data_IF_538054199326
#
_entry.id   IF_538054199326
#
_cell.length_a   1.000
_cell.length_b   1.000
_cell.length_c   1.000
_cell.angle_alpha   90.00
_cell.angle_beta   90.00
_cell.angle_gamma   90.00
#
_symmetry.space_group_name_H-M   'P 1'
#
loop_
_entity.id
_entity.type
_entity.pdbx_description
1 polymer ?
#
# COMPACT_ATOMS: atom_id res chain seq x y z
N UNK A 1 -10.12 2.51 22.31
CA UNK A 1 -9.64 1.80 22.86
C UNK A 1 -9.04 2.52 24.11
N UNK A 2 -8.98 2.65 25.12
CA UNK A 2 -7.68 2.88 25.99
C UNK A 2 -6.39 1.95 26.34
N UNK A 3 -5.31 2.32 26.41
CA UNK A 3 -3.69 1.57 26.88
C UNK A 3 -4.24 0.32 27.69
N UNK A 4 -4.65 0.95 28.53
CA UNK A 4 -4.38 -0.46 29.62
C UNK A 4 -5.66 -1.29 29.33
N UNK A 5 -7.05 -1.13 28.55
CA UNK A 5 -8.21 -1.95 28.04
C UNK A 5 -7.23 -2.89 27.31
N UNK A 6 -6.33 -2.27 26.11
CA UNK A 6 -5.64 -3.21 25.19
C UNK A 6 -4.59 -4.06 25.61
N UNK A 7 -3.63 -3.99 26.57
CA UNK A 7 -2.97 -4.74 27.61
C UNK A 7 -4.05 -5.98 27.63
N UNK A 8 -4.93 -5.69 28.68
CA UNK A 8 -6.20 -6.65 29.39
C UNK A 8 -6.63 -7.47 28.21
N UNK A 9 -6.95 -7.14 26.93
CA UNK A 9 -7.33 -8.01 26.16
C UNK A 9 -6.10 -9.08 25.59
N UNK A 10 -5.01 -8.67 25.51
CA UNK A 10 -3.87 -9.34 24.97
C UNK A 10 -3.49 -10.39 26.37
N UNK A 11 -4.00 -10.20 27.43
CA UNK A 11 -3.76 -10.68 28.59
C UNK A 11 -2.38 -10.59 29.09
N UNK A 12 -2.14 -9.27 29.72
CA UNK A 12 -1.22 -8.09 30.18
C UNK A 12 -2.19 -7.72 31.74
N UNK A 13 -1.11 -7.50 32.48
CA UNK A 13 -1.42 -6.43 33.67
C UNK A 13 -1.95 -5.15 32.69
N UNK A 14 -2.96 -3.89 33.06
CA UNK A 14 -3.14 -3.05 32.79
C UNK A 14 -2.13 -1.67 33.85
N UNK A 15 -0.66 -1.86 34.11
CA UNK A 15 0.14 -1.13 34.76
C UNK A 15 1.83 -1.97 34.08
N UNK A 16 1.80 -2.99 33.58
CA UNK A 16 3.10 -3.62 33.12
C UNK A 16 3.42 -3.30 31.92
N UNK A 17 4.65 -2.19 31.66
CA UNK A 17 5.03 -2.15 30.22
C UNK A 17 5.25 -3.00 29.71
N UNK A 18 4.72 -4.18 28.52
CA UNK A 18 5.38 -5.27 27.97
C UNK A 18 5.99 -4.64 26.73
N UNK A 19 6.81 -5.50 26.48
CA UNK A 19 7.95 -5.13 25.23
C UNK A 19 7.27 -5.78 24.01
N UNK A 20 7.62 -5.24 22.63
CA UNK A 20 7.09 -5.12 21.48
C UNK A 20 6.98 -6.51 20.36
N UNK A 21 8.27 -7.68 21.32
CA UNK A 21 8.50 -8.99 20.71
C UNK A 21 7.01 -9.68 22.13
N UNK A 22 6.73 -9.16 23.05
CA UNK A 22 5.92 -10.16 24.08
C UNK A 22 4.15 -9.50 23.23
N UNK A 23 4.47 -8.30 23.02
CA UNK A 23 2.89 -7.86 22.31
C UNK A 23 2.67 -8.77 21.33
N UNK A 24 3.23 -8.85 20.10
CA UNK A 24 3.45 -9.83 19.57
C UNK A 24 3.65 -10.96 19.64
N UNK A 25 3.66 -11.41 20.37
CA UNK A 25 3.86 -12.97 20.98
C UNK A 25 2.55 -13.32 21.42
N UNK A 26 2.00 -12.76 22.08
CA UNK A 26 0.37 -12.67 22.77
C UNK A 26 -0.56 -12.39 21.81
N UNK A 27 -0.45 -11.76 21.00
CA UNK A 27 -1.51 -11.54 19.84
C UNK A 27 -1.74 -12.80 18.83
N UNK A 28 -0.41 -13.38 18.37
CA UNK A 28 -0.47 -14.13 17.96
C UNK A 28 -1.20 -15.54 18.87
N UNK A 29 -1.12 -15.82 19.59
CA UNK A 29 -1.68 -16.95 20.44
C UNK A 29 -3.07 -16.61 20.76
N UNK A 30 -3.57 -15.33 20.76
CA UNK A 30 -4.96 -14.65 21.51
C UNK A 30 -5.72 -14.77 19.51
N UNK A 31 -5.04 -14.31 18.47
CA UNK A 31 -6.04 -14.83 16.87
C UNK A 31 -6.09 -16.25 17.13
N UNK A 32 -5.07 -17.26 17.19
CA UNK A 32 -5.18 -18.46 17.16
C UNK A 32 -6.34 -18.76 18.30
N UNK A 33 -6.53 -18.12 18.92
CA UNK A 33 -7.94 -18.82 20.11
C UNK A 33 -8.54 -18.64 19.21
N UNK A 34 -8.69 -17.26 18.82
CA UNK A 34 -10.34 -16.49 18.35
C UNK A 34 -10.42 -16.52 16.45
N UNK A 35 -9.77 -17.81 16.33
CA UNK A 35 -9.65 -17.51 14.83
C UNK A 35 -11.21 -18.35 14.15
N UNK A 36 -12.05 -17.92 13.53
CA UNK A 36 -13.20 -18.06 12.96
C UNK A 36 -13.52 -19.21 12.23
N UNK A 37 -11.98 -19.81 11.71
CA UNK A 37 -11.88 -21.07 10.61
C UNK A 37 -11.94 -22.30 12.25
N UNK A 38 -11.78 -22.26 13.75
CA UNK A 38 -11.94 -22.91 14.32
C UNK A 38 -12.97 -23.48 14.91
N UNK A 39 -13.71 -22.02 14.50
CA UNK A 39 -15.46 -22.39 15.35
C UNK A 39 -16.60 -23.05 14.08
N UNK A 40 -17.38 -23.71 14.82
CA UNK A 40 -18.70 -23.91 14.06
C UNK A 40 -19.61 -22.62 13.26
N UNK A 41 -20.20 -22.75 12.87
CA UNK A 41 -20.83 -21.73 12.17
C UNK A 41 -21.70 -20.91 12.91
N UNK A 42 -22.23 -21.26 14.02
CA UNK A 42 -23.10 -20.24 15.00
C UNK A 42 -22.45 -19.47 15.88
N UNK A 43 -21.43 -19.67 16.26
CA UNK A 43 -19.80 -19.51 17.11
C UNK A 43 -19.06 -18.09 16.07
N UNK A 44 -18.97 -18.56 14.65
CA UNK A 44 -18.15 -17.57 14.07
C UNK A 44 -18.14 -16.04 14.36
N UNK A 45 -19.56 -15.60 14.13
CA UNK A 45 -19.85 -14.32 14.79
C UNK A 45 -19.35 -13.70 16.03
N UNK A 46 -19.23 -14.61 16.90
CA UNK A 46 -18.44 -14.50 18.32
C UNK A 46 -16.82 -14.16 18.21
N UNK A 47 -16.75 -15.28 17.92
CA UNK A 47 -14.86 -15.31 16.98
C UNK A 47 -14.68 -14.18 16.38
N UNK A 48 -15.39 -13.73 14.82
CA UNK A 48 -14.86 -12.76 14.59
C UNK A 48 -14.94 -11.49 15.13
N UNK A 49 -15.96 -11.21 16.43
CA UNK A 49 -16.51 -9.93 17.00
C UNK A 49 -15.03 -10.18 17.93
N UNK A 50 -14.42 -10.96 18.59
CA UNK A 50 -13.15 -10.85 19.45
C UNK A 50 -11.78 -11.39 18.77
N UNK A 51 -11.72 -11.63 17.79
CA UNK A 51 -10.59 -11.62 16.34
C UNK A 51 -10.49 -9.33 16.08
N UNK A 52 -11.36 -9.06 16.14
CA UNK A 52 -11.65 -7.46 15.74
C UNK A 52 -11.28 -6.70 16.97
N UNK A 53 -11.75 -7.32 18.27
CA UNK A 53 -10.98 -6.43 19.53
C UNK A 53 -9.82 -6.82 19.91
N UNK A 54 -8.93 -8.19 19.90
CA UNK A 54 -7.37 -8.26 19.59
C UNK A 54 -6.71 -7.57 18.77
N UNK A 55 -7.68 -7.40 16.99
CA UNK A 55 -7.11 -6.51 16.55
C UNK A 55 -6.56 -5.05 16.70
N UNK A 56 -7.40 -4.80 16.86
CA UNK A 56 -7.92 -2.79 17.47
C UNK A 56 -6.55 -2.83 18.84
N UNK A 57 -6.90 -3.71 19.78
CA UNK A 57 -5.86 -3.64 20.90
C UNK A 57 -4.40 -3.82 20.49
N UNK A 58 -4.00 -4.74 19.36
CA UNK A 58 -2.55 -4.64 19.26
C UNK A 58 -2.33 -3.42 18.33
N UNK A 59 -3.27 -2.69 17.65
CA UNK A 59 -2.99 -1.41 17.24
C UNK A 59 -2.80 -0.69 17.71
N UNK A 60 -3.47 -0.21 19.17
CA UNK A 60 -3.36 0.05 20.40
C UNK A 60 -2.17 0.63 20.57
N UNK A 61 -1.41 -0.18 20.94
CA UNK A 61 -0.05 -0.69 21.62
C UNK A 61 1.04 -0.10 20.97
N UNK A 62 0.82 -0.90 19.68
CA UNK A 62 1.72 -0.65 18.71
C UNK A 62 2.26 0.98 18.16
N UNK A 63 1.06 1.72 18.14
CA UNK A 63 0.89 3.39 18.01
C UNK A 63 1.84 3.66 19.50
N UNK A 64 1.55 3.44 20.53
CA UNK A 64 1.69 3.88 21.57
C UNK A 64 3.45 3.56 21.49
N UNK A 65 4.19 2.55 21.55
CA UNK A 65 5.40 2.27 21.06
C UNK A 65 5.93 3.48 20.48
N UNK A 66 5.47 3.71 19.18
CA UNK A 66 5.67 4.67 18.02
C UNK A 66 5.91 6.36 18.73
N UNK A 67 4.81 6.82 19.67
CA UNK A 67 5.11 8.44 20.00
C UNK A 67 6.53 8.24 20.81
N UNK A 68 7.20 7.70 20.73
CA UNK A 68 8.87 7.78 21.27
C UNK A 68 9.90 7.54 19.75
N UNK A 69 9.57 7.42 19.07
CA UNK A 69 10.10 7.29 17.36
C UNK A 69 9.15 8.45 16.32
N UNK A 70 9.30 9.65 16.28
CA UNK A 70 8.73 10.11 15.38
C UNK A 70 8.67 10.04 14.22
N UNK A 71 9.39 8.86 13.26
CA UNK A 71 9.80 8.73 11.91
C UNK A 71 9.23 7.53 11.45
N UNK A 72 8.25 6.88 12.54
CA UNK A 72 6.89 5.77 11.64
C UNK A 72 5.61 6.71 11.72
N UNK A 73 5.53 6.65 10.15
CA UNK A 73 4.36 6.55 9.74
C UNK A 73 2.52 6.20 10.09
N UNK A 74 1.90 7.02 10.10
CA UNK A 74 0.77 6.64 10.80
C UNK A 74 -0.44 5.78 9.81
N UNK A 75 -0.58 3.99 9.98
CA UNK A 75 -0.93 3.17 9.38
C UNK A 75 -2.61 3.36 10.12
N UNK A 76 -3.70 4.00 9.25
CA UNK A 76 -4.74 3.86 9.78
C UNK A 76 -5.05 2.67 8.95
N UNK A 77 -5.20 1.24 9.40
CA UNK A 77 -5.81 0.25 8.95
C UNK A 77 -7.13 -0.13 9.31
N UNK A 78 -7.73 0.48 7.94
CA UNK A 78 -9.46 0.06 8.01
C UNK A 78 -9.64 -1.00 7.44
N UNK A 79 -10.05 -2.37 7.88
CA UNK A 79 -10.03 -3.23 7.76
C UNK A 79 -11.58 -3.44 6.83
N UNK A 80 -11.08 -3.13 5.70
CA UNK A 80 -12.20 -3.82 4.37
C UNK A 80 -11.00 -4.47 3.15
N UNK A 81 -11.59 -5.65 3.03
CA UNK A 81 -11.15 -6.68 2.12
C UNK A 81 -10.41 -5.78 0.99
N UNK A 82 -9.35 -6.42 1.11
CA UNK A 82 -8.17 -6.38 -0.26
C UNK A 82 -6.71 -6.49 -0.22
N UNK A 83 -5.86 -7.42 -1.00
CA UNK A 83 -4.72 -7.53 -0.78
C UNK A 83 -3.39 -7.14 0.02
N UNK A 84 -3.01 -7.31 0.79
CA UNK A 84 -1.60 -6.66 1.71
C UNK A 84 -0.59 -6.23 0.13
N UNK A 85 -0.45 -5.10 0.12
CA UNK A 85 0.56 -4.66 -0.36
C UNK A 85 1.62 -3.82 1.04
N UNK A 86 2.48 -4.72 1.21
CA UNK A 86 3.80 -4.88 2.10
C UNK A 86 4.33 -3.75 1.46
N UNK A 87 4.72 -2.67 2.19
CA UNK A 87 5.74 -1.61 1.44
C UNK A 87 7.11 -2.11 2.18
N UNK A 88 7.85 -2.81 1.75
CA UNK A 88 8.91 -3.58 1.42
C UNK A 88 9.62 -1.90 0.39
N UNK A 89 10.66 -0.95 1.03
CA UNK A 89 11.28 -0.47 0.21
C UNK A 89 11.72 -0.38 -0.89
N UNK A 90 10.74 -0.97 -2.19
CA UNK A 90 11.12 -1.34 -3.65
C UNK A 90 11.51 -0.07 -4.45
N UNK A 91 12.46 0.02 -5.46
CA UNK A 91 13.03 0.94 -6.35
C UNK A 91 12.02 0.59 -7.39
N UNK A 92 10.57 1.90 -7.13
CA UNK A 92 9.71 1.82 -8.25
C UNK A 92 10.59 2.24 -9.39
N UNK A 93 11.31 2.88 -9.52
CA UNK A 93 12.00 3.07 -10.68
C UNK A 93 12.42 1.98 -11.55
N UNK A 94 12.30 0.90 -10.57
CA UNK A 94 12.69 -0.21 -12.21
C UNK A 94 11.77 -0.71 -12.23
N UNK A 95 10.23 -0.55 -12.29
CA UNK A 95 9.38 -1.20 -12.64
C UNK A 95 8.56 -0.13 -13.69
N UNK A 96 8.88 0.92 -13.45
CA UNK A 96 8.23 2.24 -14.28
C UNK A 96 8.85 2.36 -15.46
N UNK A 97 10.45 2.46 -15.37
CA UNK A 97 11.26 2.99 -16.55
C UNK A 97 11.24 1.46 -18.28
N UNK A 98 10.89 0.24 -17.96
CA UNK A 98 10.72 -0.05 -19.24
C UNK A 98 9.22 0.48 -19.84
N UNK A 99 8.24 0.86 -19.67
CA UNK A 99 7.54 1.34 -19.97
C UNK A 99 7.30 3.04 -20.34
N UNK A 100 7.57 3.98 -19.52
CA UNK A 100 8.41 5.02 -19.79
C UNK A 100 9.54 4.90 -21.23
N UNK A 101 10.22 4.19 -21.23
CA UNK A 101 11.45 4.23 -22.41
C UNK A 101 10.60 4.00 -23.47
N UNK A 102 9.46 2.97 -23.49
CA UNK A 102 8.68 2.34 -24.84
C UNK A 102 7.60 3.47 -25.44
N UNK A 103 7.39 4.69 -24.68
CA UNK A 103 6.60 4.97 -25.06
C UNK A 103 7.38 6.66 -25.52
N UNK A 104 8.18 7.11 -24.84
CA UNK A 104 9.15 8.00 -25.36
C UNK A 104 9.89 7.34 -27.39
N UNK A 105 10.09 6.27 -26.93
CA UNK A 105 10.48 5.59 -28.37
C UNK A 105 9.65 5.91 -29.71
N UNK A 106 8.46 5.53 -29.10
CA UNK A 106 7.12 5.41 -30.21
C UNK A 106 7.07 6.59 -30.91
N UNK A 107 6.82 7.66 -29.78
CA UNK A 107 6.60 9.41 -30.12
C UNK A 107 7.66 10.00 -31.05
N UNK A 108 8.81 9.80 -30.75
CA UNK A 108 10.09 10.03 -31.01
C UNK A 108 10.29 9.52 -32.51
N UNK A 109 10.01 8.08 -32.81
CA UNK A 109 10.65 7.58 -33.90
C UNK A 109 9.61 8.32 -35.26
N UNK A 110 7.60 8.08 -34.21
CA UNK A 110 7.02 8.04 -35.57
C UNK A 110 7.44 9.99 -36.38
N UNK A 111 7.57 10.72 -35.26
CA UNK A 111 7.22 11.83 -35.46
C UNK A 111 8.85 12.37 -36.85
N UNK A 112 9.76 11.69 -37.05
CA UNK A 112 10.63 11.46 -37.73
C UNK A 112 10.40 11.64 -38.75
N UNK A 113 10.03 10.36 -39.08
CA UNK A 113 9.59 9.70 -40.44
C UNK A 113 8.60 10.70 -41.30
N UNK A 114 7.86 11.26 -40.19
CA UNK A 114 6.44 12.14 -40.76
C UNK A 114 6.98 13.43 -41.57
N UNK A 115 8.25 14.30 -40.55
CA UNK A 115 8.93 15.64 -40.86
C UNK A 115 10.01 15.20 -42.41
N UNK A 116 10.27 13.76 -42.24
CA UNK A 116 10.85 14.13 -43.46
C UNK A 116 10.37 13.71 -44.47
N UNK A 117 8.96 12.89 -44.91
CA UNK A 117 7.83 12.98 -45.78
C UNK A 117 7.84 14.38 -46.18
N UNK A 118 7.13 14.83 -44.93
CA UNK A 118 5.98 16.64 -45.39
C UNK A 118 7.66 17.17 -45.66
N UNK A 119 9.08 17.46 -45.26
CA UNK A 119 9.78 18.09 -45.97
C UNK A 119 10.35 17.93 -47.93
N UNK A 120 10.45 16.32 -47.93
CA UNK A 120 9.96 15.59 -49.45
C UNK A 120 9.26 16.24 -50.42
N UNK A 121 8.04 16.06 -49.76
CA UNK A 121 6.82 16.80 -50.62
C UNK A 121 6.78 18.55 -50.75
N UNK A 122 7.31 19.34 -49.87
CA UNK A 122 7.43 20.28 -49.83
C UNK A 122 8.75 21.18 -50.74
N UNK A 123 9.88 20.45 -50.92
CA UNK A 123 10.37 20.65 -51.92
C UNK A 123 10.49 20.22 -53.38
N UNK A 124 9.10 18.80 -53.56
CA UNK A 124 8.87 18.17 -54.77
C UNK A 124 7.62 19.00 -55.20
N UNK A 125 7.29 19.50 -54.51
CA UNK A 125 5.74 20.37 -54.93
C UNK A 125 6.09 21.85 -54.35
N UNK A 126 6.90 23.05 -54.74
CA UNK A 126 6.71 23.90 -53.71
C UNK A 126 5.48 24.83 -54.91
N UNK A 127 4.69 25.19 -53.80
CA UNK A 127 3.30 25.47 -54.03
C UNK A 127 3.54 26.96 -54.80
N UNK A 128 3.11 26.99 -55.95
CA UNK A 128 3.21 28.24 -57.03
C UNK A 128 1.94 29.54 -55.83
N UNK A 129 2.88 30.17 -55.58
CA UNK A 129 2.14 31.42 -54.88
C UNK A 129 1.56 32.72 -55.66
N UNK A 130 0.19 32.21 -56.35
CA UNK A 130 -0.34 33.30 -57.22
C UNK A 130 -0.34 34.74 -56.90
N UNK A 131 -0.41 35.19 -55.46
CA UNK A 131 -0.63 36.55 -54.95
C UNK A 131 1.34 37.00 -54.58
N UNK A 132 2.51 36.36 -54.89
CA UNK A 132 3.38 37.49 -54.75
C UNK A 132 4.09 37.92 -56.38
N UNK A 133 4.75 38.86 -56.39
CA UNK A 133 4.90 39.22 -58.04
C UNK A 133 5.97 38.58 -58.69
#
# INVERSE_FOLDING_TARGET
>A
MRGDEARELLGFCPNSRPNPSEVKAAYKRKVMESHPDLFPAHQKSQAEMKFKQISEAYSCLKDCDRIGNPTGGSYVHVTRRGAYKSYSRHNQALIRTPFLLLILATVSFGALNASRAYRKEKEACPSYNPFLP
#
